data_IF_572377891058
#
_entry.id   IF_572377891058
#
_cell.length_a   1.000
_cell.length_b   1.000
_cell.length_c   1.000
_cell.angle_alpha   90.00
_cell.angle_beta   90.00
_cell.angle_gamma   90.00
#
_symmetry.space_group_name_H-M   'P 1'
#
loop_
_entity.id
_entity.type
_entity.pdbx_description
1 polymer ?
#
# COMPACT_ATOMS: atom_id res chain seq x y z
N UNK A 1 -2.42 61.51 88.29
CA UNK A 1 -2.99 62.33 86.28
C UNK A 1 -1.79 62.06 85.23
N UNK A 2 -0.90 62.44 86.08
CA UNK A 2 0.52 62.22 84.55
C UNK A 2 0.86 60.90 84.53
N UNK A 3 0.88 59.50 85.34
CA UNK A 3 1.24 58.54 84.98
C UNK A 3 0.31 57.64 84.22
N UNK A 4 -1.02 58.04 84.44
CA UNK A 4 -2.07 57.52 83.37
C UNK A 4 -2.00 57.55 82.21
N UNK A 5 -1.99 58.64 81.69
CA UNK A 5 -1.34 59.47 80.75
C UNK A 5 -0.53 58.64 80.07
N UNK A 6 0.70 58.40 80.40
CA UNK A 6 2.21 57.69 80.04
C UNK A 6 1.67 56.42 79.19
N UNK A 7 0.63 55.73 80.43
CA UNK A 7 0.52 54.67 80.43
C UNK A 7 0.03 54.25 79.02
N UNK A 8 -1.36 55.03 78.79
CA UNK A 8 -2.41 55.62 77.65
C UNK A 8 -1.55 55.76 76.07
N UNK A 9 0.02 56.26 76.33
CA UNK A 9 0.40 56.50 74.82
C UNK A 9 1.53 55.23 74.65
N UNK A 10 1.42 54.17 75.71
CA UNK A 10 2.79 53.39 75.46
C UNK A 10 1.68 51.99 74.82
N UNK A 11 0.73 52.21 75.24
CA UNK A 11 -0.46 51.38 74.58
C UNK A 11 -0.92 51.20 72.78
N UNK A 12 -1.15 52.80 72.61
CA UNK A 12 -1.10 53.25 71.21
C UNK A 12 -0.03 52.93 70.59
N UNK A 13 0.99 53.07 71.04
CA UNK A 13 2.89 52.71 70.29
C UNK A 13 2.56 51.14 69.94
N UNK A 14 2.33 50.07 70.94
CA UNK A 14 2.19 49.38 70.75
C UNK A 14 1.09 48.64 69.92
N UNK A 15 0.13 49.05 69.89
CA UNK A 15 -1.27 48.92 68.76
C UNK A 15 -0.71 49.17 67.65
N UNK A 16 -0.14 50.32 67.23
CA UNK A 16 0.70 51.05 66.14
C UNK A 16 1.84 49.81 65.90
N UNK A 17 2.44 49.50 66.35
CA UNK A 17 3.76 48.21 66.01
C UNK A 17 3.07 47.40 65.88
N UNK A 18 1.97 46.81 66.27
CA UNK A 18 1.77 45.79 66.53
C UNK A 18 0.65 45.53 64.80
N UNK A 19 -0.19 46.80 64.37
CA UNK A 19 -0.65 46.70 63.18
C UNK A 19 0.29 47.11 62.05
N UNK A 20 1.61 47.86 62.28
CA UNK A 20 1.97 47.19 61.08
C UNK A 20 2.84 46.25 61.13
N UNK A 21 3.63 45.84 61.88
CA UNK A 21 3.82 44.07 61.81
C UNK A 21 2.73 43.24 61.31
N UNK A 22 1.97 43.54 61.62
CA UNK A 22 0.46 42.21 61.06
C UNK A 22 0.44 42.93 59.46
N UNK A 23 0.52 44.29 58.91
CA UNK A 23 0.18 44.36 57.83
C UNK A 23 1.45 44.38 56.65
N UNK A 24 2.85 44.12 57.13
CA UNK A 24 3.85 43.88 56.98
C UNK A 24 4.02 42.18 56.40
N UNK A 25 3.41 41.81 57.47
CA UNK A 25 3.63 40.18 57.01
C UNK A 25 2.46 39.73 56.12
N UNK A 26 1.44 39.73 56.37
CA UNK A 26 0.31 39.97 55.53
C UNK A 26 0.84 40.42 53.76
N UNK A 27 1.46 41.19 53.64
CA UNK A 27 2.09 41.32 52.37
C UNK A 27 2.91 40.89 51.72
N UNK A 28 3.75 40.19 52.43
CA UNK A 28 4.51 39.14 51.97
C UNK A 28 3.85 37.49 51.16
N UNK A 29 3.72 38.30 50.03
CA UNK A 29 2.99 37.58 49.37
C UNK A 29 3.99 36.07 48.07
N UNK A 30 3.20 34.76 49.00
CA UNK A 30 4.02 33.76 48.48
C UNK A 30 3.85 33.60 47.24
N UNK A 31 4.08 34.14 45.94
CA UNK A 31 3.76 32.93 44.96
C UNK A 31 5.37 33.07 44.07
N UNK A 32 6.33 32.12 45.24
CA UNK A 32 7.53 31.92 44.32
C UNK A 32 7.32 30.58 43.85
N UNK A 33 6.34 29.56 43.23
CA UNK A 33 6.26 28.65 42.45
C UNK A 33 5.21 28.95 41.38
N UNK A 34 5.46 29.91 40.96
CA UNK A 34 4.44 30.36 39.60
C UNK A 34 4.44 29.70 38.61
N UNK A 35 3.31 28.93 38.07
CA UNK A 35 3.77 27.91 36.91
C UNK A 35 4.23 29.09 36.00
N UNK A 36 4.99 28.82 35.01
CA UNK A 36 5.90 29.65 33.85
C UNK A 36 4.50 29.47 32.69
N UNK A 37 3.73 30.73 32.20
CA UNK A 37 2.49 30.36 31.61
C UNK A 37 3.06 30.87 30.01
N UNK A 38 2.97 30.04 28.99
CA UNK A 38 3.23 29.97 27.78
C UNK A 38 2.06 30.16 26.99
N UNK A 39 2.17 30.91 25.94
CA UNK A 39 0.85 31.39 25.05
C UNK A 39 1.01 30.72 24.26
N UNK A 40 -0.28 30.05 24.06
CA UNK A 40 -0.72 28.86 23.37
C UNK A 40 -1.34 29.58 21.86
N UNK A 41 -0.90 29.10 20.91
CA UNK A 41 -1.31 29.29 19.26
C UNK A 41 -1.85 28.53 19.07
N UNK A 42 -3.14 28.47 18.05
CA UNK A 42 -3.54 27.75 17.03
C UNK A 42 -3.16 27.56 15.77
N UNK A 43 -2.53 26.16 16.15
CA UNK A 43 -2.32 25.95 14.11
C UNK A 43 -2.62 24.70 13.35
N UNK A 44 -2.62 24.88 12.06
CA UNK A 44 -2.59 23.42 11.47
C UNK A 44 -1.53 22.14 12.09
N UNK A 45 -1.98 21.25 12.73
CA UNK A 45 -1.08 19.81 12.67
C UNK A 45 -1.07 19.34 11.62
N UNK A 46 -0.76 18.84 10.49
CA UNK A 46 -0.95 17.59 9.69
C UNK A 46 -0.11 16.73 9.69
N UNK A 47 -0.66 15.32 10.34
CA UNK A 47 -0.30 14.23 10.39
C UNK A 47 -0.11 13.27 8.80
N UNK A 48 1.05 13.14 9.10
CA UNK A 48 1.16 12.18 7.38
C UNK A 48 1.41 10.79 7.38
N UNK A 49 -0.26 10.06 7.66
CA UNK A 49 0.38 8.54 7.73
C UNK A 49 0.78 7.78 6.29
N UNK A 50 2.16 7.16 6.71
CA UNK A 50 3.08 6.26 5.41
C UNK A 50 2.02 5.28 5.01
N UNK A 51 1.34 5.30 4.00
CA UNK A 51 0.81 3.90 3.36
C UNK A 51 1.61 3.72 2.47
N UNK A 52 2.33 2.62 2.62
CA UNK A 52 2.98 1.27 1.70
C UNK A 52 2.29 0.51 0.98
N UNK A 53 2.10 0.31 -0.33
CA UNK A 53 1.43 -0.21 -0.99
C UNK A 53 2.51 -0.72 -1.84
N UNK A 54 2.00 -1.74 -3.06
CA UNK A 54 2.62 -2.41 -3.96
C UNK A 54 1.92 -2.26 -5.33
N UNK A 55 2.87 -1.84 -6.13
CA UNK A 55 1.69 -1.42 -7.41
C UNK A 55 2.13 -3.14 -8.21
N UNK A 56 1.15 -3.90 -8.75
CA UNK A 56 0.40 -4.65 -9.50
C UNK A 56 -0.10 -4.53 -10.91
N UNK A 57 0.55 -4.95 -12.30
CA UNK A 57 -0.31 -5.14 -13.20
C UNK A 57 -1.56 -5.48 -13.29
N UNK A 58 -2.31 -4.50 -14.05
CA UNK A 58 -4.21 -4.40 -14.02
C UNK A 58 -3.95 -5.98 -14.24
N UNK A 59 -3.24 -6.33 -15.89
CA UNK A 59 -4.02 -7.71 -16.31
C UNK A 59 -2.12 -8.19 -16.44
N UNK A 60 -2.13 -9.55 -16.56
CA UNK A 60 -0.87 -10.35 -16.52
C UNK A 60 -1.87 -11.63 -16.76
N UNK A 61 -0.89 -12.27 -18.16
CA UNK A 61 -1.39 -13.36 -19.03
C UNK A 61 0.01 -14.07 -19.20
N UNK A 62 -0.03 -15.25 -18.88
CA UNK A 62 1.13 -16.54 -19.09
C UNK A 62 0.36 -17.05 -20.85
N UNK A 63 1.34 -17.19 -21.60
CA UNK A 63 0.92 -17.82 -22.67
C UNK A 63 1.82 -19.36 -22.64
N UNK A 64 0.61 -20.19 -22.95
CA UNK A 64 1.03 -21.88 -23.23
C UNK A 64 0.82 -22.19 -24.43
N UNK A 65 1.60 -23.03 -24.72
CA UNK A 65 1.15 -23.70 -26.02
C UNK A 65 -0.13 -24.90 -25.96
N UNK A 66 -1.23 -25.04 -27.24
CA UNK A 66 -2.15 -25.41 -27.32
C UNK A 66 -1.62 -26.74 -27.55
N UNK A 67 -0.80 -27.33 -28.53
CA UNK A 67 -0.22 -28.43 -28.68
C UNK A 67 1.01 -28.80 -28.01
N UNK A 68 1.12 -30.15 -27.69
CA UNK A 68 2.52 -30.23 -27.59
C UNK A 68 3.65 -30.56 -28.97
N UNK A 69 4.54 -30.37 -28.94
CA UNK A 69 5.92 -30.12 -29.82
C UNK A 69 6.98 -29.10 -29.32
N UNK A 70 7.83 -29.47 -30.35
CA UNK A 70 9.09 -28.34 -30.19
C UNK A 70 8.83 -26.68 -30.79
N UNK A 71 9.40 -25.96 -30.18
CA UNK A 71 9.53 -25.00 -30.48
C UNK A 71 10.34 -24.65 -32.01
N UNK A 72 10.10 -24.78 -33.13
CA UNK A 72 10.76 -25.03 -34.30
C UNK A 72 11.08 -23.29 -34.93
N UNK A 73 10.50 -22.57 -34.37
CA UNK A 73 11.27 -20.69 -34.79
C UNK A 73 10.24 -19.87 -33.53
N UNK A 74 11.43 -19.06 -33.07
CA UNK A 74 10.90 -17.91 -31.88
C UNK A 74 10.96 -16.81 -32.56
N UNK A 75 9.37 -15.85 -32.44
CA UNK A 75 9.61 -14.12 -33.49
C UNK A 75 10.17 -13.38 -32.50
N UNK A 76 9.89 -13.60 -31.05
CA UNK A 76 9.88 -12.64 -30.55
C UNK A 76 11.43 -12.29 -29.26
N UNK A 77 11.90 -11.25 -28.75
CA UNK A 77 12.92 -11.02 -27.77
C UNK A 77 12.36 -10.72 -26.84
N UNK A 78 13.03 -10.70 -25.26
CA UNK A 78 12.58 -10.66 -24.15
C UNK A 78 12.76 -8.95 -24.13
N UNK A 79 11.39 -8.42 -23.58
CA UNK A 79 11.38 -6.91 -23.74
C UNK A 79 10.37 -5.95 -24.74
N UNK A 80 10.48 -6.86 -25.71
CA UNK A 80 9.72 -6.56 -26.99
C UNK A 80 8.31 -6.71 -26.58
N UNK A 81 7.27 -5.47 -26.98
CA UNK A 81 6.10 -4.99 -27.45
C UNK A 81 5.20 -5.89 -28.10
N UNK A 82 3.96 -6.62 -27.29
CA UNK A 82 3.50 -7.63 -28.84
C UNK A 82 1.66 -7.23 -28.36
N UNK A 83 1.19 -7.41 -29.89
CA UNK A 83 -0.10 -7.21 -29.67
C UNK A 83 -0.80 -8.46 -30.04
N UNK A 84 -2.55 -8.35 -29.23
CA UNK A 84 -3.02 -9.78 -29.78
C UNK A 84 -3.60 -10.30 -30.70
N UNK A 85 -2.88 -11.37 -31.18
CA UNK A 85 -3.12 -12.04 -32.43
C UNK A 85 -1.42 -12.43 -33.31
N UNK A 86 -0.37 -11.62 -32.43
CA UNK A 86 0.76 -11.83 -32.80
C UNK A 86 1.31 -12.89 -32.56
N UNK A 87 1.83 -13.80 -33.77
CA UNK A 87 2.65 -15.08 -33.60
C UNK A 87 3.97 -14.63 -32.71
N UNK A 88 4.10 -15.47 -31.22
CA UNK A 88 5.42 -15.48 -30.51
C UNK A 88 6.29 -16.96 -30.77
N UNK A 89 5.80 -17.77 -30.87
CA UNK A 89 6.49 -18.94 -31.51
C UNK A 89 5.89 -20.06 -32.31
N UNK A 90 6.23 -20.48 -33.29
CA UNK A 90 6.19 -21.62 -34.17
C UNK A 90 6.35 -23.13 -33.38
N UNK A 91 5.34 -24.23 -33.30
CA UNK A 91 5.47 -25.23 -32.72
C UNK A 91 5.66 -26.19 -33.62
N UNK A 92 6.14 -27.28 -34.01
CA UNK A 92 6.19 -28.36 -34.74
C UNK A 92 5.71 -29.66 -33.57
N UNK A 93 4.69 -30.04 -34.46
CA UNK A 93 4.05 -31.31 -33.89
C UNK A 93 5.37 -32.67 -33.95
N UNK A 94 5.98 -33.05 -32.49
CA UNK A 94 6.50 -34.13 -32.55
C UNK A 94 5.47 -35.64 -32.33
N UNK A 95 5.30 -35.58 -33.10
CA UNK A 95 3.95 -37.45 -32.67
C UNK A 95 5.18 -38.59 -33.14
N UNK A 96 4.49 -39.67 -32.01
CA UNK A 96 4.96 -40.56 -32.15
C UNK A 96 4.86 -41.49 -32.66
N UNK A 97 6.22 -42.69 -33.50
CA UNK A 97 5.30 -43.24 -34.78
C UNK A 97 4.50 -44.47 -34.80
N UNK A 98 3.76 -44.49 -34.13
CA UNK A 98 2.42 -45.04 -33.79
C UNK A 98 1.38 -44.09 -34.19
N UNK A 99 1.21 -42.90 -33.79
CA UNK A 99 0.43 -41.87 -34.10
C UNK A 99 0.61 -41.94 -35.86
N UNK A 100 2.18 -41.18 -35.82
CA UNK A 100 2.09 -41.37 -37.79
C UNK A 100 1.48 -42.41 -38.45
N UNK A 101 1.49 -43.63 -38.15
CA UNK A 101 1.85 -44.88 -38.78
C UNK A 101 -0.19 -44.71 -38.80
N UNK A 102 -0.90 -44.65 -37.42
CA UNK A 102 -2.33 -44.25 -37.66
C UNK A 102 -2.69 -43.26 -38.33
N UNK A 103 -2.51 -42.44 -38.60
CA UNK A 103 -2.55 -41.20 -39.55
C UNK A 103 -2.23 -41.73 -40.95
N UNK A 104 -1.40 -42.18 -41.48
CA UNK A 104 -1.31 -42.80 -42.68
C UNK A 104 -2.37 -43.92 -43.03
N UNK A 105 -2.48 -44.79 -42.40
CA UNK A 105 -3.73 -45.51 -42.45
C UNK A 105 -5.08 -45.19 -43.04
N UNK A 106 -5.27 -44.08 -41.96
CA UNK A 106 -6.74 -43.40 -42.09
C UNK A 106 -6.75 -42.62 -43.65
N UNK A 107 -5.54 -41.92 -43.85
CA UNK A 107 -5.06 -41.32 -45.09
C UNK A 107 -5.90 -42.20 -46.21
N UNK A 108 -4.51 -43.18 -46.38
CA UNK A 108 -5.02 -44.76 -47.25
C UNK A 108 -6.45 -45.00 -47.46
N UNK A 109 -7.08 -45.67 -46.19
CA UNK A 109 -8.25 -46.14 -46.30
C UNK A 109 -9.81 -44.98 -46.65
N UNK A 110 -9.61 -43.56 -46.69
CA UNK A 110 -10.08 -42.62 -47.10
C UNK A 110 -9.85 -42.57 -48.71
N UNK A 111 -8.46 -42.64 -49.12
CA UNK A 111 -8.58 -42.37 -50.25
C UNK A 111 -8.73 -43.66 -51.11
N UNK A 112 -8.57 -45.21 -50.33
CA UNK A 112 -9.68 -46.09 -51.56
C UNK A 112 -10.78 -45.97 -51.56
N UNK A 113 -11.36 -45.32 -50.47
CA UNK A 113 -13.04 -45.34 -50.36
C UNK A 113 -13.37 -43.92 -51.59
N UNK A 114 -12.60 -43.38 -51.22
CA UNK A 114 -12.86 -41.77 -52.13
C UNK A 114 -12.52 -42.78 -53.84
N UNK A 115 -12.03 -43.27 -54.24
CA UNK A 115 -11.25 -43.83 -55.55
C UNK A 115 -12.45 -44.90 -55.69
N UNK A 116 -12.76 -45.31 -54.58
CA UNK A 116 -13.77 -46.43 -55.19
C UNK A 116 -15.03 -46.10 -55.61
N UNK A 117 -15.87 -44.94 -54.50
CA UNK A 117 -16.84 -43.92 -54.83
C UNK A 117 -16.91 -43.25 -56.23
N UNK A 118 -15.80 -42.43 -56.78
CA UNK A 118 -15.49 -42.15 -57.85
C UNK A 118 -15.59 -42.89 -59.00
N UNK A 119 -14.87 -44.30 -59.18
CA UNK A 119 -15.30 -45.11 -59.98
C UNK A 119 -16.28 -46.03 -59.99
N UNK A 120 -17.17 -45.77 -58.96
CA UNK A 120 -18.49 -46.22 -58.98
C UNK A 120 -19.68 -45.06 -59.39
N UNK A 121 -18.87 -43.63 -59.34
CA UNK A 121 -19.76 -42.69 -60.09
C UNK A 121 -19.83 -42.41 -62.13
N UNK A 122 -18.37 -43.04 -62.10
CA UNK A 122 -17.91 -42.51 -63.63
C UNK A 122 -18.48 -43.79 -64.54
N UNK A 123 -19.07 -44.75 -63.46
CA UNK A 123 -19.48 -46.25 -64.21
C UNK A 123 -21.34 -46.30 -64.37
N UNK A 124 -21.52 -44.90 -63.58
CA UNK A 124 -23.31 -44.68 -63.30
C UNK A 124 -23.68 -43.44 -64.90
#
# INVERSE_FOLDING_TARGET
MAKVLRFLVIVIVFAGAAGGIYAWVGSRGTDENGNVLVEAEIGSITEKALAVGQIEPRERFQVKSKISGIVARCFVEVGDTVQAGDPLFEIAPDPTPQELLNVSHRVHSSEASFMKAKADYERG
#
